data_IF_069586270064
#
_entry.id   IF_069586270064
#
_cell.length_a   1.000
_cell.length_b   1.000
_cell.length_c   1.000
_cell.angle_alpha   90.00
_cell.angle_beta   90.00
_cell.angle_gamma   90.00
#
_symmetry.space_group_name_H-M   'P 1'
#
loop_
_entity.id
_entity.type
_entity.pdbx_description
1 polymer ?
#
# COMPACT_ATOMS: atom_id res chain seq x y z
N UNK A 1 -10.70 14.80 16.60
CA UNK A 1 -12.25 14.86 16.32
C UNK A 1 -11.89 14.45 14.46
N UNK A 2 -11.34 14.03 13.93
CA UNK A 2 -10.40 14.39 12.55
C UNK A 2 -11.57 13.55 10.96
N UNK A 3 -12.18 12.71 11.48
CA UNK A 3 -12.80 12.20 10.48
C UNK A 3 -14.48 12.12 10.67
N UNK A 4 -15.17 12.49 11.86
CA UNK A 4 -16.46 12.48 11.40
C UNK A 4 -17.07 13.47 10.73
N UNK A 5 -16.73 14.30 10.48
CA UNK A 5 -16.97 15.52 9.76
C UNK A 5 -17.49 15.07 8.50
N UNK A 6 -16.86 14.31 8.00
CA UNK A 6 -17.14 13.11 6.64
C UNK A 6 -18.09 12.19 6.51
N UNK A 7 -18.47 11.66 7.67
CA UNK A 7 -20.03 11.31 7.85
C UNK A 7 -20.79 12.25 7.50
N UNK A 8 -21.03 12.96 8.40
CA UNK A 8 -22.19 14.68 8.41
C UNK A 8 -22.09 14.59 7.06
N UNK A 9 -21.10 15.38 6.64
CA UNK A 9 -21.00 15.97 4.84
C UNK A 9 -21.75 14.68 4.09
N UNK A 10 -21.17 13.37 4.32
CA UNK A 10 -21.71 11.97 3.24
C UNK A 10 -23.18 12.44 3.40
N UNK A 11 -24.02 12.36 4.71
CA UNK A 11 -25.03 12.19 5.16
C UNK A 11 -26.16 13.17 4.56
N UNK A 12 -25.49 14.70 4.34
CA UNK A 12 -26.08 15.75 3.77
C UNK A 12 -26.19 15.60 2.39
N UNK A 13 -24.47 15.15 1.67
CA UNK A 13 -24.59 14.97 -0.02
C UNK A 13 -26.20 13.56 -0.33
N UNK A 14 -26.00 12.53 0.74
CA UNK A 14 -27.11 11.66 0.24
C UNK A 14 -28.21 12.06 0.58
N UNK A 15 -28.94 13.34 1.07
CA UNK A 15 -29.89 13.71 1.50
C UNK A 15 -30.32 14.61 0.20
N UNK A 16 -29.00 15.18 -0.10
CA UNK A 16 -29.50 16.31 -1.22
C UNK A 16 -29.51 15.60 -2.67
N UNK A 17 -28.95 14.36 -2.96
CA UNK A 17 -29.13 13.80 -4.01
C UNK A 17 -30.32 12.49 -4.14
N UNK A 18 -31.12 12.67 -2.92
CA UNK A 18 -32.07 12.08 -2.54
C UNK A 18 -33.64 13.21 -3.11
N UNK A 19 -33.45 14.44 -2.50
CA UNK A 19 -34.55 15.36 -2.98
C UNK A 19 -34.16 15.32 -4.49
N UNK A 20 -32.79 16.06 -5.19
CA UNK A 20 -32.99 16.05 -6.27
C UNK A 20 -33.28 15.02 -7.62
N UNK A 21 -33.56 13.81 -6.86
CA UNK A 21 -33.93 12.41 -7.74
C UNK A 21 -35.59 12.17 -7.44
N UNK A 22 -35.77 13.04 -6.26
CA UNK A 22 -37.28 13.14 -6.22
C UNK A 22 -37.93 14.28 -6.67
N UNK A 23 -37.33 15.60 -7.29
CA UNK A 23 -37.74 16.21 -7.81
C UNK A 23 -37.94 16.29 -9.39
N UNK A 24 -36.66 15.47 -9.60
CA UNK A 24 -36.40 14.78 -11.41
C UNK A 24 -36.89 13.85 -11.68
N UNK A 25 -38.07 13.35 -11.06
CA UNK A 25 -38.81 11.64 -11.25
C UNK A 25 -39.32 11.81 -12.88
N UNK A 26 -38.93 12.42 -13.81
CA UNK A 26 -39.63 13.06 -15.14
C UNK A 26 -38.90 11.29 -15.67
N UNK A 27 -40.38 11.51 -16.12
CA UNK A 27 -40.21 9.85 -17.12
C UNK A 27 -39.47 10.53 -18.28
N UNK A 28 -38.08 9.39 -18.94
CA UNK A 28 -37.90 10.00 -20.17
C UNK A 28 -37.98 8.33 -20.80
N UNK A 29 -37.98 8.35 -22.30
CA UNK A 29 -37.63 7.36 -23.13
C UNK A 29 -36.48 7.22 -23.18
N UNK A 30 -35.73 5.83 -23.24
CA UNK A 30 -34.64 5.68 -22.98
C UNK A 30 -34.38 4.17 -24.10
N UNK A 31 -33.28 4.31 -25.09
CA UNK A 31 -33.43 3.58 -26.27
C UNK A 31 -31.97 2.65 -25.82
N UNK A 32 -32.46 1.51 -25.14
CA UNK A 32 -31.42 0.47 -24.53
C UNK A 32 -30.73 -0.44 -25.84
N UNK A 33 -30.69 0.07 -27.03
CA UNK A 33 -30.62 -0.28 -28.50
C UNK A 33 -31.34 -1.80 -28.71
N UNK A 34 -32.11 -2.62 -27.82
CA UNK A 34 -33.00 -3.38 -28.01
C UNK A 34 -34.07 -3.73 -27.30
N UNK A 35 -34.31 -2.57 -26.30
CA UNK A 35 -35.70 -2.42 -25.86
C UNK A 35 -35.75 -0.91 -25.75
N UNK A 36 -36.91 -0.18 -25.68
CA UNK A 36 -37.33 1.13 -25.30
C UNK A 36 -38.15 1.02 -24.43
N UNK A 37 -37.71 1.92 -23.46
CA UNK A 37 -38.33 1.72 -21.82
C UNK A 37 -38.78 3.61 -21.18
N UNK A 38 -39.82 3.75 -20.45
CA UNK A 38 -40.12 5.19 -19.78
C UNK A 38 -38.95 5.17 -18.49
N UNK A 39 -37.91 5.35 -18.27
CA UNK A 39 -37.66 5.44 -17.13
C UNK A 39 -37.13 6.84 -16.62
N UNK A 40 -37.22 7.31 -15.04
CA UNK A 40 -36.92 8.26 -14.74
C UNK A 40 -35.23 8.57 -14.90
N UNK A 41 -35.22 9.95 -15.50
CA UNK A 41 -33.89 10.35 -16.23
C UNK A 41 -32.62 10.22 -15.35
N UNK A 42 -32.88 10.62 -13.30
CA UNK A 42 -32.35 10.57 -12.50
C UNK A 42 -31.44 8.77 -12.39
N UNK A 43 -32.52 8.28 -12.33
CA UNK A 43 -32.29 6.64 -12.65
C UNK A 43 -31.26 6.04 -13.58
N UNK A 44 -31.26 6.67 -14.51
CA UNK A 44 -30.69 6.09 -15.72
C UNK A 44 -29.19 7.29 -15.40
N UNK A 45 -29.40 8.09 -15.09
CA UNK A 45 -27.72 8.32 -14.69
C UNK A 45 -26.91 8.49 -13.81
N UNK A 46 -27.68 7.82 -12.12
CA UNK A 46 -27.13 6.75 -11.25
C UNK A 46 -26.92 5.61 -11.63
N UNK A 47 -27.82 4.88 -12.42
CA UNK A 47 -26.98 3.62 -12.90
C UNK A 47 -25.82 3.70 -13.95
N UNK A 48 -25.61 4.43 -15.05
CA UNK A 48 -24.06 5.03 -15.90
C UNK A 48 -23.43 4.96 -14.73
N UNK A 49 -23.51 6.18 -13.78
CA UNK A 49 -22.38 6.22 -13.12
C UNK A 49 -22.14 5.17 -12.21
N UNK A 50 -22.63 4.48 -11.44
CA UNK A 50 -22.75 3.32 -10.96
C UNK A 50 -21.89 2.43 -11.59
N UNK A 51 -22.38 1.97 -12.66
CA UNK A 51 -21.54 1.06 -13.33
C UNK A 51 -20.34 1.60 -13.85
N UNK A 52 -19.68 3.35 -14.12
CA UNK A 52 -18.22 3.52 -14.14
C UNK A 52 -17.60 3.31 -13.06
N UNK A 53 -18.07 3.81 -11.47
CA UNK A 53 -17.48 3.50 -10.32
C UNK A 53 -17.16 1.72 -10.32
N UNK A 54 -17.60 0.92 -10.68
CA UNK A 54 -17.73 -0.55 -10.34
C UNK A 54 -16.41 -1.08 -11.21
N UNK A 55 -16.44 -0.33 -12.34
CA UNK A 55 -15.37 -0.86 -13.33
C UNK A 55 -14.19 0.04 -12.77
N UNK A 56 -13.95 1.37 -12.07
CA UNK A 56 -12.90 1.78 -11.43
C UNK A 56 -12.47 0.98 -10.41
N UNK A 57 -13.78 0.69 -9.63
CA UNK A 57 -13.31 -0.38 -8.49
C UNK A 57 -13.17 -1.83 -8.85
N UNK A 58 -12.94 -2.57 -9.47
CA UNK A 58 -12.47 -3.59 -9.97
C UNK A 58 -11.07 -3.52 -10.42
N UNK A 59 -10.45 -2.29 -11.18
CA UNK A 59 -9.47 -1.94 -11.90
C UNK A 59 -8.28 -1.52 -10.48
N UNK A 60 -8.93 -1.03 -9.84
CA UNK A 60 -8.24 -0.28 -8.45
C UNK A 60 -7.79 -1.63 -7.71
N UNK A 61 -8.97 -2.97 -7.21
CA UNK A 61 -8.42 -3.95 -6.53
C UNK A 61 -7.49 -5.07 -7.03
N UNK A 62 -7.70 -4.84 -8.38
CA UNK A 62 -6.38 -5.57 -9.21
C UNK A 62 -5.24 -4.83 -9.02
N UNK A 63 -4.71 -3.43 -9.58
CA UNK A 63 -3.73 -2.83 -9.23
C UNK A 63 -3.01 -2.61 -7.84
N UNK A 64 -3.65 -2.65 -6.44
CA UNK A 64 -3.57 -2.85 -5.35
C UNK A 64 -2.93 -3.95 -5.14
N UNK A 65 -3.86 -5.06 -5.67
CA UNK A 65 -2.84 -6.27 -5.07
C UNK A 65 -1.26 -6.69 -5.87
N UNK A 66 -1.43 -6.31 -7.24
CA UNK A 66 0.05 -6.03 -7.56
C UNK A 66 0.50 -5.46 -6.77
N UNK A 67 0.54 -4.20 -6.49
CA UNK A 67 1.20 -3.49 -5.37
C UNK A 67 1.46 -3.90 -4.11
N UNK A 68 0.71 -4.58 -3.41
CA UNK A 68 0.82 -5.47 -2.27
C UNK A 68 2.11 -6.29 -2.38
N UNK A 69 2.29 -6.87 -3.43
CA UNK A 69 2.86 -8.42 -3.51
C UNK A 69 4.51 -7.76 -3.72
N UNK A 70 4.55 -6.68 -4.50
CA UNK A 70 5.96 -5.72 -4.73
C UNK A 70 6.33 -4.89 -3.10
N UNK A 71 5.94 -4.14 -2.89
CA UNK A 71 5.98 -4.07 -1.21
C UNK A 71 6.31 -4.91 -0.56
N UNK A 72 5.57 -6.57 -0.48
CA UNK A 72 6.39 -7.43 0.01
C UNK A 72 7.89 -7.65 -0.04
N UNK A 73 7.74 -8.04 -1.36
CA UNK A 73 9.26 -8.92 -1.97
C UNK A 73 10.25 -7.15 -1.50
N UNK A 74 10.35 -6.14 -1.66
CA UNK A 74 10.87 -4.86 -1.57
C UNK A 74 10.89 -4.94 0.63
N UNK A 75 10.13 -5.59 1.15
CA UNK A 75 10.04 -5.11 2.64
C UNK A 75 11.39 -6.30 3.06
N UNK A 76 11.10 -7.80 2.27
CA UNK A 76 12.06 -8.70 2.36
C UNK A 76 13.47 -8.55 1.68
N UNK A 77 13.96 -8.02 1.17
CA UNK A 77 15.09 -7.10 0.35
C UNK A 77 15.77 -6.06 1.17
N UNK A 78 14.96 -5.30 1.70
CA UNK A 78 15.66 -4.04 2.45
C UNK A 78 15.91 -5.18 3.94
N UNK A 79 14.76 -6.09 4.56
CA UNK A 79 15.54 -6.92 5.81
C UNK A 79 16.91 -7.66 5.37
N UNK A 80 16.96 -8.15 4.39
CA UNK A 80 18.05 -8.98 4.02
C UNK A 80 19.32 -8.16 4.01
N UNK A 81 19.53 -6.90 3.10
CA UNK A 81 20.45 -6.20 3.51
C UNK A 81 20.80 -5.91 4.78
N UNK A 82 19.49 -4.88 5.37
CA UNK A 82 20.20 -4.42 6.43
C UNK A 82 20.53 -5.71 7.39
N UNK A 83 20.06 -6.73 7.10
CA UNK A 83 20.73 -7.98 7.94
C UNK A 83 22.69 -8.47 7.13
N UNK A 84 22.73 -7.95 6.03
CA UNK A 84 23.57 -8.61 5.75
C UNK A 84 24.57 -6.67 5.83
N UNK A 85 24.37 -5.99 5.60
CA UNK A 85 25.19 -4.76 6.24
C UNK A 85 25.33 -4.78 7.77
N UNK A 86 24.62 -5.06 8.94
CA UNK A 86 24.86 -5.43 10.03
C UNK A 86 26.19 -6.29 10.26
N UNK A 87 26.37 -7.89 9.48
CA UNK A 87 27.08 -8.79 10.15
C UNK A 87 28.47 -8.27 9.16
N UNK A 88 28.23 -7.14 8.02
CA UNK A 88 29.39 -7.26 7.14
C UNK A 88 30.33 -5.82 8.21
N UNK A 89 29.51 -5.33 9.16
CA UNK A 89 29.76 -4.25 9.89
C UNK A 89 30.71 -5.10 11.36
N UNK A 90 29.53 -5.98 12.20
CA UNK A 90 30.00 -6.74 12.83
C UNK A 90 32.08 -7.56 12.79
N UNK A 91 32.11 -7.85 11.11
CA UNK A 91 33.10 -8.31 10.90
C UNK A 91 34.18 -7.67 10.97
N UNK A 92 33.91 -6.05 10.33
CA UNK A 92 34.77 -5.09 10.45
C UNK A 92 35.45 -4.56 11.77
N UNK A 93 34.54 -4.62 12.46
CA UNK A 93 34.49 -4.39 13.87
C UNK A 93 35.52 -4.97 14.62
N UNK A 94 35.64 -6.63 14.42
CA UNK A 94 37.21 -7.40 14.70
C UNK A 94 38.64 -7.72 14.34
N UNK A 95 38.54 -6.37 13.15
CA UNK A 95 39.69 -6.44 12.66
C UNK A 95 40.41 -5.50 13.38
N UNK A 96 39.82 -4.41 14.28
CA UNK A 96 40.61 -3.22 14.66
C UNK A 96 41.55 -3.71 16.12
N UNK A 97 40.73 -4.99 16.37
CA UNK A 97 41.81 -5.85 18.08
C UNK A 97 42.30 -6.26 17.91
N UNK A 98 42.87 -7.08 16.74
CA UNK A 98 43.49 -8.14 16.90
C UNK A 98 44.45 -7.66 15.45
N UNK A 99 45.53 -6.68 15.77
CA UNK A 99 47.22 -6.63 15.23
C UNK A 99 47.88 -6.28 16.32
N UNK A 100 47.94 -6.01 17.19
CA UNK A 100 48.93 -5.54 17.99
C UNK A 100 49.73 -6.45 19.57
N UNK A 101 48.93 -7.81 19.32
CA UNK A 101 49.20 -8.44 20.73
C UNK A 101 50.37 -9.69 20.59
N UNK A 102 50.65 -10.13 19.59
CA UNK A 102 51.03 -11.42 19.44
C UNK A 102 52.50 -11.22 18.48
N UNK A 103 53.62 -10.15 19.08
CA UNK A 103 55.13 -10.81 19.21
C UNK A 103 55.85 -10.68 20.12
N UNK A 104 55.42 -10.43 20.89
CA UNK A 104 56.81 -10.29 22.15
C UNK A 104 57.10 -11.64 23.00
N UNK A 105 56.26 -12.54 23.24
CA UNK A 105 56.12 -13.71 24.15
C UNK A 105 56.75 -15.18 23.79
N UNK A 106 57.70 -15.29 22.66
CA UNK A 106 58.17 -16.35 22.13
C UNK A 106 60.05 -16.59 22.35
N UNK A 107 60.35 -15.18 22.82
CA UNK A 107 61.84 -15.46 22.28
C UNK A 107 62.19 -15.54 23.65
N UNK A 108 62.25 -15.50 24.75
CA UNK A 108 62.63 -15.56 26.40
C UNK A 108 62.16 -16.84 27.38
N UNK A 109 62.03 -17.40 26.80
CA UNK A 109 61.92 -18.60 28.10
C UNK A 109 61.95 -20.21 27.31
N UNK A 110 63.18 -20.02 26.65
CA UNK A 110 63.55 -22.12 26.65
C UNK A 110 64.95 -21.68 27.35
N UNK A 111 65.41 -21.84 29.00
CA UNK A 111 66.65 -22.18 29.33
C UNK A 111 66.52 -23.73 29.61
N UNK A 112 67.75 -24.48 29.70
CA UNK A 112 68.96 -24.22 31.04
C UNK A 112 70.03 -24.16 31.22
N UNK A 113 70.76 -24.11 32.32
CA UNK A 113 72.02 -24.36 33.12
C UNK A 113 72.61 -25.33 32.61
N UNK A 114 73.71 -24.72 32.22
CA UNK A 114 74.58 -25.58 32.52
C UNK A 114 76.35 -24.78 32.25
#
# INVERSE_FOLDING_TARGET
>A
MKNQWQVILGILLVLFIAIFAVINVDSVEVNFLFAKAEWPLVLVILGSVLIGCLIIFFLNIAKVRSGNKQIKQLKEEKTELTRKLAAAEAMHGKKSTIDVGEKETKEANEKPNL
#
